data_IF_732220556510
#
_entry.id   IF_732220556510
#
_cell.length_a   1.000
_cell.length_b   1.000
_cell.length_c   1.000
_cell.angle_alpha   90.00
_cell.angle_beta   90.00
_cell.angle_gamma   90.00
#
_symmetry.space_group_name_H-M   'P 1'
#
loop_
_entity.id
_entity.type
_entity.pdbx_description
1 polymer ?
#
# COMPACT_ATOMS: atom_id res chain seq x y z
N UNK A 1 -30.36 -14.82 -58.37
CA UNK A 1 -30.78 -15.82 -58.97
C UNK A 1 -30.21 -17.23 -58.27
N UNK A 2 -30.56 -17.49 -57.47
CA UNK A 2 -31.55 -18.62 -56.88
C UNK A 2 -30.47 -19.94 -57.38
N UNK A 3 -30.04 -21.23 -56.41
CA UNK A 3 -31.17 -21.62 -55.36
C UNK A 3 -29.98 -23.18 -54.98
N UNK A 4 -29.72 -23.79 -54.38
CA UNK A 4 -30.16 -24.74 -53.00
C UNK A 4 -29.72 -26.10 -53.82
N UNK A 5 -29.59 -27.34 -53.72
CA UNK A 5 -29.87 -28.30 -52.18
C UNK A 5 -28.37 -28.88 -52.07
N UNK A 6 -28.04 -29.70 -51.07
CA UNK A 6 -28.32 -30.93 -50.51
C UNK A 6 -26.67 -31.56 -51.04
N UNK A 7 -25.83 -32.62 -49.83
CA UNK A 7 -25.96 -34.04 -49.13
C UNK A 7 -24.71 -33.75 -48.35
N UNK A 8 -24.53 -34.62 -46.94
CA UNK A 8 -25.06 -35.36 -46.61
C UNK A 8 -23.37 -35.93 -45.40
N UNK A 9 -23.28 -36.64 -44.48
CA UNK A 9 -22.73 -36.77 -43.59
C UNK A 9 -22.18 -38.30 -43.77
N UNK A 10 -20.66 -38.74 -43.49
CA UNK A 10 -20.20 -39.88 -43.18
C UNK A 10 -20.35 -40.23 -41.88
N UNK A 11 -20.85 -41.20 -41.08
CA UNK A 11 -20.13 -41.80 -39.94
C UNK A 11 -19.08 -43.02 -40.07
N UNK A 12 -17.93 -42.60 -39.73
CA UNK A 12 -17.25 -43.58 -39.19
C UNK A 12 -16.23 -44.49 -38.14
N UNK A 13 -16.63 -45.77 -38.07
CA UNK A 13 -16.30 -46.43 -36.90
C UNK A 13 -14.93 -47.31 -37.07
N UNK A 14 -14.38 -47.07 -36.04
CA UNK A 14 -13.01 -48.04 -35.01
C UNK A 14 -11.79 -47.62 -35.78
N UNK A 15 -11.28 -47.71 -34.49
CA UNK A 15 -9.50 -48.27 -34.16
C UNK A 15 -9.40 -48.37 -33.08
N UNK A 16 -9.01 -49.26 -32.28
CA UNK A 16 -8.24 -49.74 -31.05
C UNK A 16 -6.73 -48.96 -30.66
N UNK A 17 -7.24 -48.19 -29.40
CA UNK A 17 -6.07 -48.09 -28.48
C UNK A 17 -5.22 -48.64 -27.62
N UNK A 18 -4.03 -48.69 -27.48
CA UNK A 18 -3.04 -49.73 -26.81
C UNK A 18 -2.64 -49.48 -25.18
N UNK A 19 -3.73 -50.30 -24.62
CA UNK A 19 -3.55 -50.50 -23.26
C UNK A 19 -1.74 -49.75 -22.87
N UNK A 20 -1.13 -48.85 -22.37
CA UNK A 20 0.05 -48.42 -21.73
C UNK A 20 -0.42 -48.21 -20.18
N UNK A 21 0.51 -49.31 -19.62
CA UNK A 21 1.01 -49.25 -18.02
C UNK A 21 1.30 -47.59 -17.43
N UNK A 22 0.67 -47.00 -16.94
CA UNK A 22 1.39 -45.63 -16.19
C UNK A 22 1.46 -46.12 -14.60
N UNK A 23 2.66 -46.12 -14.55
CA UNK A 23 3.39 -46.62 -12.85
C UNK A 23 2.62 -45.28 -11.76
N UNK A 24 2.47 -45.98 -10.90
CA UNK A 24 2.21 -44.88 -9.92
C UNK A 24 3.34 -44.04 -9.17
N UNK A 25 3.72 -43.56 -8.98
CA UNK A 25 4.90 -43.11 -8.25
C UNK A 25 4.42 -42.45 -7.33
N UNK A 26 4.23 -42.74 -6.01
CA UNK A 26 3.81 -42.34 -5.00
C UNK A 26 4.97 -41.41 -4.03
N UNK A 27 4.75 -40.62 -3.52
CA UNK A 27 5.66 -40.11 -2.72
C UNK A 27 7.46 -39.22 -2.98
N UNK A 28 7.25 -37.90 -3.47
CA UNK A 28 8.43 -37.09 -2.77
C UNK A 28 7.71 -36.51 -1.99
N UNK A 29 7.69 -36.95 -0.58
CA UNK A 29 7.36 -35.92 0.52
C UNK A 29 8.10 -34.01 -0.08
N UNK A 30 7.33 -32.91 -0.80
CA UNK A 30 8.28 -32.29 0.08
C UNK A 30 8.86 -31.80 0.82
N UNK A 31 10.03 -32.27 1.47
CA UNK A 31 10.80 -31.62 2.39
C UNK A 31 9.99 -30.11 2.65
N UNK A 32 8.79 -30.06 3.75
CA UNK A 32 8.64 -28.74 4.69
C UNK A 32 9.82 -27.83 5.02
N UNK A 33 10.20 -26.53 4.27
CA UNK A 33 11.08 -26.33 4.91
C UNK A 33 10.84 -25.63 6.31
N UNK A 34 11.69 -25.76 7.14
CA UNK A 34 11.79 -25.37 8.76
C UNK A 34 12.44 -24.34 8.31
N UNK A 35 11.27 -23.26 7.92
CA UNK A 35 11.70 -21.86 7.85
C UNK A 35 11.03 -21.15 9.42
N UNK A 36 11.59 -20.87 10.23
CA UNK A 36 11.15 -19.86 11.52
C UNK A 36 10.24 -18.84 11.16
N UNK A 37 8.85 -19.20 11.66
CA UNK A 37 8.10 -18.01 11.13
C UNK A 37 8.04 -16.73 11.51
N UNK A 38 8.90 -15.85 11.77
CA UNK A 38 8.83 -14.72 12.12
C UNK A 38 7.69 -14.02 11.99
N UNK A 39 7.27 -14.19 13.16
CA UNK A 39 5.22 -13.80 13.47
C UNK A 39 5.28 -12.60 12.40
N UNK A 40 4.26 -12.99 10.98
CA UNK A 40 4.02 -11.63 10.40
C UNK A 40 2.66 -10.89 11.04
N UNK A 41 2.68 -9.99 10.73
CA UNK A 41 0.69 -9.39 10.69
C UNK A 41 0.99 -8.49 9.40
N UNK A 42 -0.53 -7.72 9.19
CA UNK A 42 -0.69 -6.82 8.74
C UNK A 42 -0.80 -5.04 9.06
N UNK A 43 -0.42 -4.21 7.79
CA UNK A 43 -0.57 -2.62 8.32
C UNK A 43 -1.68 -2.21 7.27
N UNK A 44 -2.43 -1.42 7.66
CA UNK A 44 -3.36 -0.79 6.68
C UNK A 44 -3.09 0.51 7.52
N UNK A 45 -2.70 1.59 6.33
CA UNK A 45 -3.09 3.02 6.61
C UNK A 45 -4.07 3.82 5.94
N UNK A 46 -4.88 4.83 6.86
CA UNK A 46 -5.71 5.16 6.08
C UNK A 46 -5.50 7.26 6.34
N UNK A 47 -6.36 8.05 5.61
CA UNK A 47 -6.33 9.25 6.05
C UNK A 47 -7.32 9.94 5.90
N UNK A 48 -7.75 10.75 6.64
CA UNK A 48 -8.84 11.69 7.12
C UNK A 48 -7.93 13.23 6.76
N UNK A 49 -9.29 14.24 7.16
CA UNK A 49 -8.72 15.53 6.88
C UNK A 49 -9.46 16.13 8.44
N UNK A 50 -8.88 16.99 8.96
CA UNK A 50 -9.45 17.37 9.81
C UNK A 50 -10.62 19.07 9.54
N UNK A 51 -11.57 19.34 10.56
CA UNK A 51 -12.37 20.46 9.67
C UNK A 51 -11.53 21.31 9.36
N UNK A 52 -11.71 21.65 8.17
CA UNK A 52 -10.65 22.77 7.71
C UNK A 52 -11.66 24.20 7.14
N UNK A 53 -11.43 25.14 7.75
CA UNK A 53 -12.26 26.88 7.30
C UNK A 53 -11.77 27.45 6.28
N UNK A 54 -11.14 26.62 5.11
CA UNK A 54 -10.93 26.83 3.88
C UNK A 54 -11.27 27.51 2.91
N UNK A 55 -12.45 29.02 3.17
CA UNK A 55 -14.01 29.29 2.47
C UNK A 55 -13.23 29.31 1.39
N UNK A 56 -12.34 29.98 0.61
CA UNK A 56 -12.30 29.96 -0.30
C UNK A 56 -11.62 29.30 -1.54
N UNK A 57 -11.36 28.06 -1.05
CA UNK A 57 -11.17 26.66 -1.53
C UNK A 57 -11.66 26.06 -1.52
N UNK A 58 -12.13 25.00 -3.18
CA UNK A 58 -13.20 23.86 -3.16
C UNK A 58 -12.46 22.93 -3.00
N UNK A 59 -11.15 22.59 -3.31
CA UNK A 59 -10.37 21.47 -3.12
C UNK A 59 -8.86 21.63 -3.00
N UNK A 60 -8.57 20.72 -1.90
CA UNK A 60 -7.18 20.25 -1.60
C UNK A 60 -6.39 19.13 -2.31
N UNK A 61 -5.62 19.02 -3.48
CA UNK A 61 -5.39 17.86 -4.23
C UNK A 61 -4.05 17.83 -3.84
N UNK A 62 -3.83 16.72 -3.01
CA UNK A 62 -2.31 16.23 -2.18
C UNK A 62 -1.95 14.56 -3.50
N UNK A 63 -0.86 14.71 -3.44
CA UNK A 63 -0.66 13.05 -4.62
C UNK A 63 0.61 12.97 -3.69
N UNK A 64 0.62 11.67 -3.50
CA UNK A 64 1.82 10.61 -2.75
C UNK A 64 1.60 9.80 -4.08
N UNK A 65 3.42 9.45 -4.00
CA UNK A 65 3.78 8.41 -4.64
C UNK A 65 4.37 6.79 -3.56
N UNK A 66 4.82 7.34 -2.40
CA UNK A 66 5.35 6.31 -1.71
C UNK A 66 5.61 6.15 -0.42
N UNK A 67 4.62 4.66 0.10
CA UNK A 67 3.81 5.06 2.20
C UNK A 67 5.13 4.02 2.31
N UNK A 68 5.95 4.25 3.20
CA UNK A 68 7.00 2.82 4.30
C UNK A 68 6.39 3.22 5.67
N UNK A 69 6.73 2.00 6.17
CA UNK A 69 7.19 2.21 7.53
C UNK A 69 8.62 1.80 8.00
N UNK A 70 8.24 2.19 9.71
CA UNK A 70 9.85 1.97 10.17
C UNK A 70 9.85 0.62 11.08
N UNK A 71 9.95 -0.47 10.82
CA UNK A 71 9.90 -1.57 11.96
C UNK A 71 11.13 -1.53 12.79
N UNK A 72 10.91 -1.40 14.34
CA UNK A 72 11.74 -1.27 15.12
C UNK A 72 12.11 -2.81 15.72
N UNK A 73 11.18 -3.87 14.89
CA UNK A 73 11.49 -5.42 15.48
C UNK A 73 12.99 -5.55 15.84
N UNK A 74 14.04 -5.27 16.89
CA UNK A 74 14.63 -6.23 17.76
C UNK A 74 14.33 -7.95 17.71
N UNK A 75 15.17 -8.20 16.44
CA UNK A 75 15.77 -9.78 16.43
C UNK A 75 16.26 -10.09 17.70
N UNK A 76 15.31 -10.53 18.49
CA UNK A 76 15.51 -11.18 19.86
C UNK A 76 15.40 -12.60 18.82
N UNK A 77 16.58 -13.16 17.99
CA UNK A 77 17.19 -14.53 18.36
C UNK A 77 17.19 -15.26 19.28
N UNK A 78 15.93 -15.92 19.36
CA UNK A 78 15.80 -16.96 20.22
C UNK A 78 17.37 -17.76 20.46
N UNK A 79 18.11 -17.03 21.15
CA UNK A 79 19.73 -18.17 21.84
C UNK A 79 19.10 -19.59 21.52
N UNK A 80 19.84 -20.32 20.94
CA UNK A 80 19.52 -22.01 20.42
C UNK A 80 20.32 -22.40 19.65
N UNK A 81 21.77 -22.19 19.97
CA UNK A 81 22.45 -23.69 19.81
C UNK A 81 23.90 -23.66 18.35
N UNK A 82 25.05 -23.61 19.41
CA UNK A 82 26.16 -23.78 18.07
C UNK A 82 26.94 -22.89 16.92
N UNK A 83 27.91 -22.45 17.17
CA UNK A 83 28.70 -22.47 15.75
C UNK A 83 29.03 -22.86 14.88
N UNK A 84 28.41 -23.33 13.86
CA UNK A 84 29.13 -24.49 12.76
C UNK A 84 29.07 -23.96 11.58
N UNK A 85 30.22 -23.47 11.18
CA UNK A 85 30.51 -23.10 10.02
C UNK A 85 30.48 -22.55 8.66
N UNK A 86 29.69 -21.87 8.02
CA UNK A 86 29.97 -21.75 6.37
C UNK A 86 28.60 -21.17 5.86
N UNK A 87 27.69 -20.47 6.36
CA UNK A 87 26.46 -19.87 5.56
C UNK A 87 26.41 -18.14 5.36
N UNK A 88 26.63 -18.08 4.47
CA UNK A 88 26.57 -16.89 4.01
C UNK A 88 25.09 -16.04 4.07
N UNK A 89 24.98 -15.83 5.21
CA UNK A 89 23.53 -15.03 5.61
C UNK A 89 23.44 -13.82 5.03
N UNK A 90 22.81 -13.65 3.94
CA UNK A 90 22.38 -12.23 3.19
C UNK A 90 21.01 -12.45 4.02
N UNK A 91 21.40 -12.59 5.00
CA UNK A 91 19.50 -11.95 6.11
C UNK A 91 19.65 -11.05 6.68
N UNK A 92 18.61 -9.62 5.79
CA UNK A 92 19.04 -8.37 6.45
C UNK A 92 17.44 -8.45 7.76
N UNK A 93 17.44 -9.21 8.26
CA UNK A 93 16.39 -9.13 9.48
C UNK A 93 16.91 -7.92 11.19
N UNK A 94 16.99 -7.13 10.02
CA UNK A 94 17.20 -6.09 10.82
C UNK A 94 16.10 -4.87 10.94
N UNK A 95 16.15 -3.78 12.09
CA UNK A 95 14.94 -2.74 12.03
C UNK A 95 15.72 -1.54 10.92
N UNK A 96 14.29 -1.27 9.99
CA UNK A 96 14.42 -0.72 8.87
C UNK A 96 13.51 -0.63 8.02
N UNK A 97 13.38 0.61 7.31
CA UNK A 97 12.34 1.13 6.53
C UNK A 97 11.50 -0.31 5.22
N UNK A 98 10.55 -0.55 5.22
CA UNK A 98 9.48 -1.19 4.97
C UNK A 98 8.60 -0.49 3.99
N UNK A 99 8.29 -0.54 2.78
CA UNK A 99 7.50 0.12 2.08
C UNK A 99 6.07 -0.66 1.62
N UNK A 100 5.14 -0.54 2.21
CA UNK A 100 3.79 -0.67 1.84
C UNK A 100 3.07 -0.55 0.52
N UNK A 101 3.35 0.41 -0.09
CA UNK A 101 3.04 0.84 -1.85
C UNK A 101 3.52 2.01 -1.91
N UNK A 102 3.74 1.77 -3.73
CA UNK A 102 4.34 2.45 -4.29
C UNK A 102 3.69 3.38 -5.51
N UNK A 103 2.26 2.87 -4.99
CA UNK A 103 1.30 3.25 -6.05
C UNK A 103 0.66 4.91 -5.97
N UNK A 104 0.93 5.85 -7.50
CA UNK A 104 0.68 7.16 -7.38
C UNK A 104 -0.43 7.55 -7.48
N UNK A 105 -0.81 8.19 -6.21
CA UNK A 105 -2.37 8.54 -6.39
C UNK A 105 -2.47 10.00 -5.56
N UNK A 106 -3.47 10.51 -6.01
CA UNK A 106 -4.07 11.76 -5.26
C UNK A 106 -5.33 12.07 -4.94
N UNK A 107 -5.51 12.81 -3.93
CA UNK A 107 -6.23 12.90 -3.10
C UNK A 107 -6.54 13.60 -2.51
N UNK A 108 -8.22 14.67 -2.76
CA UNK A 108 -8.60 15.51 -2.40
C UNK A 108 -9.03 15.49 -0.63
N UNK A 109 -8.24 16.02 -0.06
CA UNK A 109 -8.19 16.36 1.39
C UNK A 109 -9.65 16.83 2.46
N UNK A 110 -9.76 17.58 1.51
CA UNK A 110 -11.24 18.44 1.54
C UNK A 110 -12.67 17.67 1.54
N UNK A 111 -12.73 16.34 0.24
CA UNK A 111 -13.71 15.51 0.27
C UNK A 111 -13.25 14.39 1.74
N UNK A 112 -12.64 14.41 2.66
CA UNK A 112 -11.97 13.55 3.66
C UNK A 112 -12.48 14.02 4.96
N UNK A 113 -12.77 15.20 5.34
CA UNK A 113 -13.94 15.97 5.99
C UNK A 113 -14.95 15.15 6.65
N UNK A 114 -15.54 15.67 7.93
CA UNK A 114 -16.63 14.80 8.30
C UNK A 114 -16.50 12.94 9.10
N UNK A 115 -15.35 12.92 9.06
CA UNK A 115 -14.72 11.76 9.65
C UNK A 115 -14.62 10.57 8.31
N UNK A 116 -14.68 11.17 7.20
CA UNK A 116 -14.52 9.88 6.00
C UNK A 116 -13.05 10.11 6.31
N UNK A 117 -12.80 8.31 6.17
CA UNK A 117 -11.02 8.13 5.44
C UNK A 117 -11.35 7.14 4.26
N UNK A 118 -9.78 7.50 4.19
CA UNK A 118 -9.84 6.82 2.43
C UNK A 118 -8.14 5.83 2.67
N UNK A 119 -8.24 4.55 2.24
CA UNK A 119 -6.98 3.92 2.52
C UNK A 119 -5.61 4.52 1.77
N UNK A 120 -4.63 4.89 2.06
CA UNK A 120 -3.46 5.46 1.36
C UNK A 120 -2.31 3.93 0.64
N UNK A 121 -2.68 2.99 0.81
CA UNK A 121 -2.56 1.88 0.28
C UNK A 121 -3.53 1.00 -0.65
N UNK A 122 -4.30 1.66 -2.10
CA UNK A 122 -5.01 0.46 -2.74
C UNK A 122 -4.88 0.08 -3.87
N UNK A 123 -5.64 -0.55 -4.60
CA UNK A 123 -5.19 -1.28 -5.63
C UNK A 123 -6.48 -1.07 -6.61
N UNK A 124 -6.76 -1.46 -8.14
CA UNK A 124 -7.70 -0.88 -8.26
C UNK A 124 -8.84 -2.58 -8.80
N UNK A 125 -9.66 -2.59 -8.28
CA UNK A 125 -10.47 -3.77 -8.29
C UNK A 125 -10.41 -4.27 -9.79
N UNK A 126 -10.91 -5.12 -9.60
CA UNK A 126 -11.02 -5.79 -11.05
C UNK A 126 -12.84 -5.33 -12.03
N UNK A 127 -13.37 -4.87 -10.66
CA UNK A 127 -15.04 -4.36 -11.45
C UNK A 127 -14.66 -2.51 -11.51
N UNK A 128 -13.72 -2.31 -11.76
CA UNK A 128 -13.53 -0.80 -11.47
C UNK A 128 -13.30 0.11 -10.13
N UNK A 129 -13.23 -0.56 -8.97
CA UNK A 129 -13.45 -0.26 -7.55
C UNK A 129 -11.99 -0.04 -7.24
N UNK A 130 -11.91 0.46 -6.08
CA UNK A 130 -10.89 0.98 -5.30
C UNK A 130 -10.97 -0.09 -4.13
N UNK A 131 -9.64 -0.99 -4.12
CA UNK A 131 -9.95 -2.03 -2.71
C UNK A 131 -8.80 -2.07 -2.02
N UNK A 132 -9.04 -1.52 -1.36
CA UNK A 132 -7.80 -1.13 -0.25
C UNK A 132 -6.73 -2.61 0.58
N UNK A 133 -5.70 -2.44 0.57
CA UNK A 133 -4.70 -3.66 0.19
C UNK A 133 -3.54 -3.60 1.29
N UNK A 134 -3.99 -4.55 2.53
CA UNK A 134 -3.55 -4.70 3.53
C UNK A 134 -2.12 -5.30 3.46
N UNK A 135 -1.20 -4.60 4.24
CA UNK A 135 0.17 -5.29 3.12
C UNK A 135 1.04 -6.01 4.76
N UNK A 136 1.44 -7.21 4.28
CA UNK A 136 2.22 -8.02 5.52
C UNK A 136 3.74 -7.27 5.98
N UNK A 137 3.69 -7.35 7.11
CA UNK A 137 4.96 -7.11 7.82
C UNK A 137 5.15 -7.77 8.84
N UNK A 138 6.15 -7.64 9.74
CA UNK A 138 6.82 -8.88 10.29
C UNK A 138 5.72 -8.07 11.72
N UNK A 139 5.67 -8.87 12.48
CA UNK A 139 5.23 -8.51 14.13
C UNK A 139 5.73 -7.89 14.70
N UNK A 140 5.71 -6.81 15.52
CA UNK A 140 6.64 -6.05 16.09
C UNK A 140 6.17 -4.53 16.53
N UNK A 141 7.06 -3.74 16.48
CA UNK A 141 7.06 -2.47 16.99
C UNK A 141 7.10 -1.63 15.91
N UNK A 142 6.30 -0.75 15.27
CA UNK A 142 6.27 0.60 14.30
C UNK A 142 6.37 1.67 14.60
N UNK A 143 7.44 2.01 14.83
CA UNK A 143 7.98 3.26 15.80
C UNK A 143 7.39 4.78 14.40
N UNK A 144 7.31 4.87 12.87
CA UNK A 144 7.40 5.88 12.37
C UNK A 144 6.75 5.02 11.14
N UNK A 145 5.99 6.29 10.42
CA UNK A 145 5.68 6.01 9.05
C UNK A 145 5.80 7.43 8.37
N UNK A 146 6.55 7.13 7.19
CA UNK A 146 6.79 7.92 6.13
C UNK A 146 6.13 7.75 4.95
N UNK A 147 5.56 9.44 4.88
CA UNK A 147 4.62 9.73 3.12
C UNK A 147 5.76 10.07 2.54
N UNK A 148 5.64 9.48 1.44
CA UNK A 148 6.46 10.70 0.16
C UNK A 148 5.23 11.18 -0.75
N UNK A 149 5.41 12.74 -0.51
CA UNK A 149 4.64 14.20 -1.46
C UNK A 149 5.20 14.37 -2.13
N UNK A 150 5.22 14.20 -3.73
CA UNK A 150 5.54 14.47 -5.17
C UNK A 150 4.73 16.25 -5.48
N UNK A 151 3.24 16.40 -4.88
CA UNK A 151 2.63 17.53 -5.55
C UNK A 151 1.23 17.70 -4.74
N UNK A 152 1.36 19.46 -4.21
CA UNK A 152 -0.04 19.82 -4.29
C UNK A 152 -0.41 20.41 -4.75
N UNK A 153 -1.87 20.61 -4.86
CA UNK A 153 -2.72 21.81 -6.03
C UNK A 153 -4.01 22.22 -4.99
N UNK A 154 -3.92 23.63 -5.07
CA UNK A 154 -5.44 23.82 -4.49
C UNK A 154 -6.28 24.40 -5.62
N UNK A 155 -7.63 24.23 -5.71
CA UNK A 155 -8.39 24.94 -6.42
C UNK A 155 -9.95 25.69 -5.51
N UNK A 156 -9.60 26.84 -6.39
CA UNK A 156 -11.06 27.77 -5.68
C UNK A 156 -12.01 28.00 -6.02
N UNK A 157 -13.04 28.47 -5.37
CA UNK A 157 -14.17 28.45 -5.06
C UNK A 157 -14.97 29.41 -6.26
N UNK A 158 -13.72 30.76 -6.68
CA UNK A 158 -14.02 31.96 -7.25
C UNK A 158 -14.06 31.55 -8.73
N UNK A 159 -13.70 30.80 -9.36
CA UNK A 159 -13.06 30.55 -10.48
C UNK A 159 -11.71 31.09 -11.06
N UNK A 160 -10.83 31.24 -9.87
CA UNK A 160 -9.86 31.22 -10.49
C UNK A 160 -8.87 29.86 -10.64
N UNK A 161 -7.58 30.58 -11.17
CA UNK A 161 -7.14 28.91 -11.89
C UNK A 161 -6.19 28.25 -10.95
N UNK A 162 -6.41 26.84 -10.64
CA UNK A 162 -5.73 26.16 -9.82
C UNK A 162 -4.19 26.52 -9.80
N UNK A 163 -4.16 26.48 -8.33
CA UNK A 163 -2.23 26.83 -8.20
C UNK A 163 -1.38 25.61 -7.60
N UNK A 164 -0.59 25.57 -8.06
CA UNK A 164 0.21 24.32 -7.73
C UNK A 164 1.03 24.91 -5.96
N UNK A 165 1.12 24.15 -5.82
CA UNK A 165 1.63 24.36 -3.84
C UNK A 165 3.08 24.04 -3.59
N UNK A 166 3.87 24.67 -3.19
CA UNK A 166 5.09 24.20 -3.22
C UNK A 166 5.56 23.29 -2.11
N UNK A 167 5.33 21.63 -2.20
CA UNK A 167 6.22 20.83 -0.79
C UNK A 167 7.60 21.11 -0.62
N UNK A 168 8.27 21.86 0.57
CA UNK A 168 9.39 21.70 0.69
C UNK A 168 10.15 21.00 1.17
N UNK A 169 8.92 19.95 2.32
CA UNK A 169 9.34 18.44 3.03
C UNK A 169 9.05 17.39 2.62
N UNK A 170 8.47 17.55 1.56
CA UNK A 170 8.06 16.07 1.44
C UNK A 170 8.53 15.15 0.16
N UNK A 171 8.94 16.39 -0.70
CA UNK A 171 10.10 15.89 -1.99
C UNK A 171 11.15 15.01 -1.97
N UNK A 172 11.92 15.37 -0.95
CA UNK A 172 13.53 14.88 -1.27
C UNK A 172 13.38 13.56 0.02
N UNK A 173 12.75 13.48 1.18
CA UNK A 173 12.76 12.19 2.34
C UNK A 173 11.27 12.02 2.87
N UNK A 174 10.49 11.93 1.99
CA UNK A 174 9.30 11.86 2.10
C UNK A 174 8.90 12.47 3.74
N UNK A 175 7.67 12.48 4.23
CA UNK A 175 7.16 13.28 5.73
C UNK A 175 7.17 12.61 6.93
N UNK A 176 7.75 12.35 7.82
CA UNK A 176 8.03 11.51 9.09
C UNK A 176 7.45 11.64 9.99
N UNK A 177 6.19 10.67 10.32
CA UNK A 177 5.46 10.80 11.23
C UNK A 177 5.70 9.36 12.43
N UNK A 178 5.79 9.53 13.44
CA UNK A 178 6.13 9.15 14.73
C UNK A 178 4.91 8.37 15.25
N UNK A 179 4.41 6.89 14.87
CA UNK A 179 3.42 6.73 15.69
C UNK A 179 3.32 5.56 16.38
N UNK A 180 4.75 4.92 16.86
CA UNK A 180 4.95 3.81 17.97
C UNK A 180 3.85 2.59 18.19
N UNK A 181 3.62 2.13 17.39
CA UNK A 181 2.08 1.11 16.99
C UNK A 181 2.82 -0.50 17.17
N UNK A 182 2.26 -1.49 17.66
CA UNK A 182 2.57 -2.45 17.39
C UNK A 182 1.64 -3.31 16.85
N UNK A 183 2.23 -4.31 15.92
CA UNK A 183 1.67 -5.00 14.78
C UNK A 183 1.11 -6.66 15.16
N UNK A 184 0.57 -6.62 15.67
CA UNK A 184 -0.43 -7.91 16.34
C UNK A 184 0.43 -9.54 15.61
N UNK A 185 0.48 -9.90 16.25
CA UNK A 185 1.20 -11.68 15.66
C UNK A 185 -0.31 -11.81 14.85
N UNK A 186 -0.23 -12.34 13.34
CA UNK A 186 -1.42 -13.29 12.69
C UNK A 186 -2.60 -11.85 12.47
N UNK A 187 -2.47 -10.33 13.13
CA UNK A 187 -3.64 -9.80 13.10
C UNK A 187 -3.77 -8.18 12.40
N UNK A 188 -4.37 -7.83 12.13
CA UNK A 188 -3.71 -6.35 11.52
C UNK A 188 -3.85 -4.90 12.53
N UNK A 189 -2.41 -4.01 11.98
CA UNK A 189 -2.83 -3.05 12.95
C UNK A 189 -3.36 -1.84 11.55
N UNK A 190 -4.38 -0.99 12.03
CA UNK A 190 -4.49 0.04 11.42
C UNK A 190 -4.42 1.32 11.75
N UNK A 191 -3.44 1.89 11.08
CA UNK A 191 -3.00 3.67 11.44
C UNK A 191 -3.76 4.17 10.70
N UNK A 192 -4.62 5.29 11.50
CA UNK A 192 -5.46 6.12 10.86
C UNK A 192 -4.54 7.70 11.50
N UNK A 193 -4.25 8.30 9.92
CA UNK A 193 -3.54 9.46 10.10
C UNK A 193 -4.90 10.86 9.77
N UNK A 194 -4.83 11.89 10.77
CA UNK A 194 -5.45 12.95 10.30
C UNK A 194 -4.61 13.98 9.76
N UNK A 195 -4.72 14.50 8.52
CA UNK A 195 -4.15 15.55 7.69
C UNK A 195 -4.83 16.86 7.86
N UNK A 196 -4.41 18.27 8.72
CA UNK A 196 -5.08 19.30 8.78
C UNK A 196 -4.85 19.83 7.65
N UNK A 197 -5.66 20.20 6.17
CA UNK A 197 -5.45 21.10 5.49
C UNK A 197 -5.39 22.50 5.96
N UNK A 198 -6.07 23.10 6.57
CA UNK A 198 -6.25 24.32 7.14
C UNK A 198 -4.70 25.17 7.48
N UNK A 199 -3.98 23.84 8.64
CA UNK A 199 -3.26 24.36 9.49
C UNK A 199 -1.74 24.42 8.66
N UNK A 200 -1.87 23.34 7.16
CA UNK A 200 -0.87 22.86 6.30
C UNK A 200 -0.80 23.95 4.94
N UNK A 201 -1.92 24.84 4.94
CA UNK A 201 -1.41 25.69 3.91
C UNK A 201 -0.98 27.17 4.11
N UNK A 202 0.04 27.83 3.76
CA UNK A 202 0.51 28.85 3.70
C UNK A 202 0.67 29.61 2.65
N UNK A 203 -0.36 31.11 3.20
CA UNK A 203 0.37 32.21 1.58
C UNK A 203 1.55 32.47 1.92
N UNK A 204 2.83 32.93 1.23
CA UNK A 204 3.96 33.52 1.21
C UNK A 204 3.73 34.94 0.83
N UNK A 205 4.18 36.07 0.97
CA UNK A 205 4.24 37.46 0.89
C UNK A 205 4.38 37.36 -0.54
N UNK A 206 4.75 36.65 -1.60
CA UNK A 206 4.63 37.21 -2.81
C UNK A 206 3.41 36.34 -3.62
N UNK A 207 2.49 35.85 -2.87
CA UNK A 207 0.90 35.42 -3.35
C UNK A 207 1.15 33.82 -3.73
N UNK A 208 2.21 32.98 -3.74
CA UNK A 208 2.29 31.77 -3.79
C UNK A 208 2.23 31.12 -2.64
N UNK A 209 1.68 29.81 -2.65
CA UNK A 209 1.82 28.68 -1.61
C UNK A 209 2.19 27.75 -1.65
N UNK A 210 2.65 27.28 0.19
CA UNK A 210 2.97 27.17 0.29
C UNK A 210 2.91 25.42 1.15
N UNK A 211 2.93 24.07 1.48
CA UNK A 211 2.11 23.71 2.17
C UNK A 211 4.10 22.78 3.35
N UNK A 212 2.86 22.91 4.26
CA UNK A 212 3.90 22.53 5.49
C UNK A 212 3.04 21.35 6.26
N UNK A 213 3.02 20.03 5.84
CA UNK A 213 1.85 18.76 6.22
C UNK A 213 2.12 18.99 7.87
N UNK A 214 0.93 18.99 8.44
CA UNK A 214 0.43 19.28 9.67
C UNK A 214 -0.69 18.11 9.83
N UNK A 215 0.05 16.65 10.35
CA UNK A 215 -0.37 15.04 10.40
C UNK A 215 -0.43 14.72 11.91
N UNK A 216 -1.82 13.91 12.48
CA UNK A 216 -1.43 13.96 13.46
C UNK A 216 -2.18 11.82 13.69
N UNK A 217 -1.44 11.28 14.29
CA UNK A 217 -1.98 9.68 14.60
C UNK A 217 -3.46 10.07 15.50
N UNK A 218 -4.38 9.37 14.60
CA UNK A 218 -5.60 9.32 15.77
C UNK A 218 -6.24 7.71 16.07
N UNK A 219 -6.39 7.54 16.98
CA UNK A 219 -6.82 6.27 17.43
C UNK A 219 -7.97 5.64 17.00
#
# INVERSE_FOLDING_TARGET
MAEILLEGEPTYRGAIVRTSLVVVLFSVFAVSCGGSSMGMGQVKISLTDAPSDLTNVSQVNVTFDEIRVHDDASTSSPDGGAPDAGASQDGNNGSGWIVLCTDTQTIDLLSLTGGRFTPLCSRPAADGGVEEVPVAVPAGNISQVRLHLVGAQLVFNDGTPSTDVTVPSGTTSGLKIDVNQTVPLGGALEIKLDFDAAQSIHKTGNGKYLMQPVIRVVP
#
